data_IF_430855595705
#
_entry.id   IF_430855595705
#
_cell.length_a   1.000
_cell.length_b   1.000
_cell.length_c   1.000
_cell.angle_alpha   90.00
_cell.angle_beta   90.00
_cell.angle_gamma   90.00
#
_symmetry.space_group_name_H-M   'P 1'
#
loop_
_entity.id
_entity.type
_entity.pdbx_description
1 polymer ?
#
# COMPACT_ATOMS: atom_id res chain seq x y z
N UNK A 1 -1.68 13.68 -10.24
CA UNK A 1 -3.01 13.86 -10.29
C UNK A 1 -4.40 13.47 -9.14
N UNK A 2 -5.27 14.30 -9.53
CA UNK A 2 -6.57 13.94 -8.49
C UNK A 2 -7.50 13.75 -9.64
N UNK A 3 -7.74 12.67 -9.58
CA UNK A 3 -8.95 12.31 -10.71
C UNK A 3 -10.83 13.19 -9.55
N UNK A 4 -11.70 12.88 -10.14
CA UNK A 4 -12.89 13.36 -10.01
C UNK A 4 -14.09 11.64 -9.63
N UNK A 5 -14.71 11.58 -9.02
CA UNK A 5 -15.33 10.82 -8.44
C UNK A 5 -15.37 9.58 -9.53
N UNK A 6 -15.91 10.33 -10.99
CA UNK A 6 -16.52 9.30 -12.31
C UNK A 6 -15.16 8.81 -12.81
N UNK A 7 -14.28 9.17 -12.79
CA UNK A 7 -13.47 9.31 -13.77
C UNK A 7 -12.53 8.31 -12.69
N UNK A 8 -12.27 8.46 -11.80
CA UNK A 8 -11.77 7.17 -10.42
C UNK A 8 -12.50 5.61 -10.73
N UNK A 9 -13.65 5.81 -10.57
CA UNK A 9 -14.59 4.75 -10.39
C UNK A 9 -14.37 3.87 -11.69
N UNK A 10 -13.97 4.91 -13.00
CA UNK A 10 -14.30 4.40 -14.58
C UNK A 10 -12.15 3.34 -14.56
N UNK A 11 -11.79 4.41 -13.91
CA UNK A 11 -10.09 3.70 -13.81
C UNK A 11 -10.25 2.07 -13.01
N UNK A 12 -10.39 2.59 -12.35
CA UNK A 12 -10.90 1.06 -10.54
C UNK A 12 -11.56 0.02 -11.46
N UNK A 13 -12.70 0.28 -11.66
CA UNK A 13 -13.30 -1.32 -12.85
C UNK A 13 -13.09 -1.33 -14.11
N UNK A 14 -12.36 -0.48 -14.85
CA UNK A 14 -11.80 -0.40 -16.28
C UNK A 14 -10.32 -1.04 -15.82
N UNK A 15 -9.71 -1.16 -15.16
CA UNK A 15 -8.52 -1.93 -15.12
C UNK A 15 -8.61 -3.21 -14.16
N UNK A 16 -9.92 -3.14 -13.36
CA UNK A 16 -10.25 -4.89 -12.60
C UNK A 16 -10.96 -5.74 -13.88
N UNK A 17 -11.53 -5.35 -14.96
CA UNK A 17 -12.13 -6.04 -15.82
C UNK A 17 -11.26 -6.27 -16.82
N UNK A 18 -10.47 -5.18 -17.11
CA UNK A 18 -9.04 -5.80 -18.04
C UNK A 18 -8.71 -6.37 -17.61
N UNK A 19 -7.57 -6.99 -16.48
CA UNK A 19 -7.22 -8.25 -15.79
C UNK A 19 -8.06 -9.31 -15.90
N UNK A 20 -9.42 -9.21 -15.46
CA UNK A 20 -10.02 -10.15 -15.34
C UNK A 20 -10.58 -10.98 -16.62
N UNK A 21 -10.20 -10.32 -18.00
CA UNK A 21 -10.93 -10.71 -18.68
C UNK A 21 -9.51 -11.67 -19.74
N UNK A 22 -8.26 -10.73 -19.33
CA UNK A 22 -6.83 -11.24 -19.95
C UNK A 22 -6.33 -12.71 -19.14
N UNK A 23 -6.83 -12.74 -17.25
CA UNK A 23 -6.78 -14.10 -16.70
C UNK A 23 -7.33 -14.61 -16.14
N UNK A 24 -8.37 -14.78 -16.68
CA UNK A 24 -9.97 -15.32 -16.14
C UNK A 24 -10.30 -15.50 -15.11
N UNK A 25 -9.25 -14.34 -14.08
CA UNK A 25 -10.08 -14.28 -12.60
C UNK A 25 -10.09 -12.79 -11.98
N UNK A 26 -10.92 -12.43 -11.35
CA UNK A 26 -11.69 -10.93 -11.26
C UNK A 26 -9.93 -11.33 -10.00
N UNK A 27 -9.23 -10.15 -10.34
CA UNK A 27 -8.28 -9.49 -9.36
C UNK A 27 -9.02 -8.73 -7.81
N UNK A 28 -8.30 -9.46 -6.68
CA UNK A 28 -8.78 -8.72 -5.73
C UNK A 28 -8.11 -8.16 -4.52
N UNK A 29 -6.97 -7.54 -5.47
CA UNK A 29 -6.09 -6.29 -4.38
C UNK A 29 -5.87 -5.50 -5.40
N UNK A 30 -5.85 -4.29 -4.83
CA UNK A 30 -5.37 -3.31 -5.93
C UNK A 30 -4.57 -2.47 -5.40
N UNK A 31 -3.04 -1.73 -6.21
CA UNK A 31 -2.07 -1.33 -5.61
C UNK A 31 -2.02 0.19 -6.31
N UNK A 32 -3.00 1.46 -5.92
CA UNK A 32 -2.73 2.51 -6.37
C UNK A 32 -1.30 2.95 -7.00
N UNK A 33 -1.28 3.59 -8.23
CA UNK A 33 0.23 4.50 -8.76
C UNK A 33 0.46 4.95 -7.93
N UNK A 34 2.32 4.81 -7.39
CA UNK A 34 3.35 5.26 -6.57
C UNK A 34 2.64 5.22 -4.94
N UNK A 35 1.48 4.29 -4.54
CA UNK A 35 0.80 4.57 -3.19
C UNK A 35 -0.23 5.45 -2.54
N UNK A 36 -0.73 6.47 -4.25
CA UNK A 36 -1.31 7.72 -3.57
C UNK A 36 -2.36 7.40 -3.14
N UNK A 37 -3.27 7.65 -1.89
CA UNK A 37 -4.39 7.35 -1.40
C UNK A 37 -4.99 8.07 -0.68
N UNK A 38 -6.23 8.60 -0.63
CA UNK A 38 -6.55 9.47 0.32
C UNK A 38 -8.25 8.66 0.94
N UNK A 39 -9.09 9.46 1.83
CA UNK A 39 -10.47 8.88 1.89
C UNK A 39 -11.37 8.49 0.92
N UNK A 40 -11.14 9.31 -0.56
CA UNK A 40 -12.16 9.34 -1.29
C UNK A 40 -11.32 8.11 -2.14
N UNK A 41 -10.32 7.70 -2.23
CA UNK A 41 -9.68 6.17 -3.28
C UNK A 41 -10.22 5.07 -2.24
N UNK A 42 -9.69 5.77 -0.75
CA UNK A 42 -9.92 4.16 -0.19
C UNK A 42 -11.39 3.62 -0.09
N UNK A 43 -12.45 4.64 -0.49
CA UNK A 43 -13.82 4.42 -0.21
C UNK A 43 -14.40 3.43 -1.52
N UNK A 44 -13.62 4.36 -2.76
CA UNK A 44 -13.56 3.72 -3.89
C UNK A 44 -13.05 2.52 -4.46
N UNK A 45 -12.16 1.66 -3.66
CA UNK A 45 -11.56 0.72 -3.48
C UNK A 45 -12.22 -0.06 -2.54
N UNK A 46 -12.59 0.33 -1.73
CA UNK A 46 -13.79 -0.68 -1.09
C UNK A 46 -14.84 -1.47 -1.68
N UNK A 47 -15.35 -0.42 -3.18
CA UNK A 47 -16.40 -0.91 -3.45
C UNK A 47 -16.21 -1.89 -4.78
N UNK A 48 -14.92 -2.41 -5.42
CA UNK A 48 -14.73 -3.22 -6.61
C UNK A 48 -12.95 -3.96 -5.73
N UNK A 49 -12.60 -3.68 -4.41
CA UNK A 49 -11.26 -4.86 -3.84
C UNK A 49 -11.73 -5.10 -2.56
N UNK A 50 -10.94 -6.57 -2.64
CA UNK A 50 -11.16 -7.03 -1.12
C UNK A 50 -10.06 -6.26 -0.35
N UNK A 51 -8.35 -6.13 -0.91
CA UNK A 51 -7.52 -5.08 -0.37
C UNK A 51 -7.45 -4.34 -1.08
N UNK A 52 -6.35 -2.85 -0.32
CA UNK A 52 -5.58 -2.02 -1.12
C UNK A 52 -4.81 -1.78 -0.43
N UNK A 53 -3.16 -1.28 -0.99
CA UNK A 53 -1.90 -1.05 -0.15
C UNK A 53 -2.01 0.53 -0.46
N UNK A 54 -1.03 0.72 0.65
CA UNK A 54 -0.94 2.25 0.95
C UNK A 54 0.66 2.97 0.35
N UNK A 55 1.69 3.88 0.86
CA UNK A 55 2.32 4.37 1.28
C UNK A 55 3.23 4.12 2.74
N UNK A 56 2.24 3.68 3.60
CA UNK A 56 2.70 3.60 4.76
C UNK A 56 3.84 2.47 5.54
N UNK A 57 4.86 3.07 5.41
CA UNK A 57 5.48 1.87 5.73
C UNK A 57 5.34 0.80 6.75
N UNK A 58 5.69 0.00 6.78
CA UNK A 58 4.51 -1.30 8.40
C UNK A 58 4.34 -2.30 8.14
N UNK A 59 4.30 -3.41 8.98
CA UNK A 59 3.89 -4.53 8.97
C UNK A 59 2.53 -4.60 8.80
N UNK A 60 1.14 -5.47 8.22
CA UNK A 60 -0.23 -5.22 7.76
C UNK A 60 -0.42 -6.31 9.25
N UNK A 61 -1.42 -5.87 9.96
CA UNK A 61 -1.38 -6.42 11.48
C UNK A 61 -3.00 -6.14 11.03
N UNK A 62 -3.77 -7.49 12.06
CA UNK A 62 -5.65 -7.66 12.03
C UNK A 62 -6.38 -6.50 11.97
N UNK A 63 -5.74 -5.35 12.41
CA UNK A 63 -6.19 -3.74 12.82
C UNK A 63 -5.63 -2.68 11.77
N UNK A 64 -5.40 -2.97 10.98
CA UNK A 64 -4.48 -2.10 10.27
C UNK A 64 -5.95 -2.13 9.29
N UNK A 65 -5.99 -0.77 8.52
CA UNK A 65 -6.97 -0.84 7.45
C UNK A 65 -7.20 -1.58 6.06
N UNK A 66 -8.18 -2.38 5.75
CA UNK A 66 -7.92 -3.22 4.63
C UNK A 66 -7.63 -2.55 3.29
N UNK A 67 -7.96 -1.46 3.20
CA UNK A 67 -7.69 -0.50 1.88
C UNK A 67 -6.85 0.32 2.31
N UNK A 68 -6.19 1.01 2.74
CA UNK A 68 -4.37 1.40 2.84
C UNK A 68 -3.60 0.18 4.14
N UNK A 69 -3.18 -0.68 3.30
CA UNK A 69 -1.99 -1.91 3.86
C UNK A 69 -1.08 -1.20 3.80
N UNK A 70 -0.18 -1.17 4.88
CA UNK A 70 1.01 -0.47 5.59
C UNK A 70 1.95 -1.97 4.39
N UNK A 71 2.65 -1.41 3.87
CA UNK A 71 4.04 -2.23 2.86
C UNK A 71 5.53 -2.23 3.82
N UNK A 72 5.72 -3.39 3.35
CA UNK A 72 7.18 -2.89 3.26
C UNK A 72 8.17 -2.72 2.13
N UNK A 73 9.14 -1.67 2.23
CA UNK A 73 9.87 -1.82 1.02
C UNK A 73 11.16 -2.13 0.99
N UNK A 74 11.34 -2.78 -0.19
CA UNK A 74 12.58 -3.99 -0.32
C UNK A 74 13.56 -3.22 -0.43
N UNK A 75 13.70 -1.97 -0.89
CA UNK A 75 15.22 -1.10 -0.41
C UNK A 75 15.67 -1.18 0.97
N UNK A 76 14.73 -1.61 2.00
CA UNK A 76 15.74 -1.71 3.56
C UNK A 76 16.02 -2.80 3.72
N UNK A 77 15.32 -3.92 2.50
CA UNK A 77 15.86 -5.52 2.98
C UNK A 77 16.87 -5.87 2.07
N UNK A 78 17.69 -4.86 1.24
CA UNK A 78 18.38 -5.71 0.28
C UNK A 78 19.24 -6.60 0.58
N UNK A 79 19.85 -6.54 1.89
CA UNK A 79 20.70 -7.46 2.78
C UNK A 79 19.98 -8.80 3.53
N UNK A 80 20.24 -9.98 2.79
CA UNK A 80 19.47 -11.31 2.59
C UNK A 80 19.46 -11.09 4.62
N UNK A 81 20.60 -11.10 5.32
CA UNK A 81 20.67 -11.83 6.55
C UNK A 81 19.61 -10.74 7.47
N UNK A 82 20.06 -9.52 6.75
CA UNK A 82 18.65 -8.55 7.90
C UNK A 82 17.11 -9.16 7.36
N UNK A 83 17.08 -9.25 5.81
CA UNK A 83 16.01 -10.10 5.65
C UNK A 83 15.23 -11.03 6.57
N UNK A 84 15.65 -11.89 6.72
CA UNK A 84 15.96 -13.24 7.16
C UNK A 84 15.80 -13.12 9.22
N UNK A 85 16.28 -12.08 9.51
CA UNK A 85 16.56 -11.39 10.52
C UNK A 85 15.21 -10.91 10.87
N UNK A 86 14.91 -9.85 10.05
CA UNK A 86 13.18 -9.60 9.97
C UNK A 86 11.80 -10.78 10.59
N UNK A 87 12.20 -11.34 9.18
CA UNK A 87 11.19 -12.77 9.45
C UNK A 87 11.17 -13.43 10.91
N UNK A 88 12.77 -13.56 11.42
CA UNK A 88 12.30 -14.36 12.13
C UNK A 88 12.23 -13.39 14.13
N UNK A 89 11.56 -12.06 13.55
CA UNK A 89 11.19 -10.79 14.66
C UNK A 89 12.81 -10.51 15.42
N UNK A 90 13.72 -10.87 14.77
CA UNK A 90 14.98 -10.58 15.30
C UNK A 90 15.66 -8.89 14.40
N UNK A 91 14.55 -8.31 14.02
CA UNK A 91 15.20 -7.01 12.98
C UNK A 91 13.80 -6.46 13.48
N UNK A 92 13.11 -6.17 14.31
CA UNK A 92 12.21 -5.17 14.18
C UNK A 92 12.01 -3.72 14.26
N UNK A 93 13.35 -3.76 15.32
CA UNK A 93 13.75 -1.92 15.73
C UNK A 93 14.54 -1.73 14.70
N UNK A 94 15.00 -1.93 13.05
CA UNK A 94 15.56 -1.78 12.26
C UNK A 94 14.39 -0.82 11.67
N UNK A 95 13.15 -1.68 11.78
CA UNK A 95 11.82 -1.05 10.68
C UNK A 95 11.59 0.14 11.23
N UNK A 96 11.39 -0.05 12.75
CA UNK A 96 10.95 1.09 13.80
C UNK A 96 11.56 2.29 13.40
N UNK A 97 12.82 2.12 13.80
CA UNK A 97 13.82 3.16 13.48
C UNK A 97 13.28 3.77 11.97
N UNK A 98 13.46 2.97 10.60
CA UNK A 98 12.75 3.46 9.76
C UNK A 98 11.79 4.49 9.57
N UNK A 99 10.75 3.95 10.37
CA UNK A 99 9.14 4.54 10.13
C UNK A 99 9.50 5.96 10.78
N UNK A 100 9.94 5.86 12.18
CA UNK A 100 10.07 7.23 12.59
C UNK A 100 10.95 8.37 11.65
N UNK A 101 11.85 8.16 11.29
CA UNK A 101 12.87 9.04 10.66
C UNK A 101 11.84 9.46 9.48
N UNK A 102 11.12 8.39 8.76
CA UNK A 102 10.22 8.51 7.90
C UNK A 102 8.98 9.50 8.17
N UNK A 103 8.46 9.47 9.44
CA UNK A 103 7.29 10.21 9.83
C UNK A 103 8.28 11.78 9.99
N UNK A 104 9.70 12.03 10.81
CA UNK A 104 9.84 13.33 11.02
C UNK A 104 10.32 14.18 9.31
N UNK A 105 10.44 13.37 8.82
CA UNK A 105 10.43 13.78 7.42
C UNK A 105 9.41 14.38 6.66
N UNK A 106 8.29 13.67 7.07
CA UNK A 106 7.15 14.33 6.42
C UNK A 106 6.69 15.72 7.34
N UNK A 107 7.10 15.71 8.36
CA UNK A 107 6.58 16.60 9.36
C UNK A 107 7.74 17.82 8.79
N UNK A 108 8.75 17.55 8.66
CA UNK A 108 9.63 18.60 7.78
C UNK A 108 9.71 19.08 6.77
N UNK A 109 8.97 18.35 5.86
CA UNK A 109 8.77 18.37 3.96
C UNK A 109 7.29 19.17 4.19
N UNK A 110 6.33 18.70 5.23
CA UNK A 110 5.31 19.25 4.82
C UNK A 110 5.09 20.88 5.66
N UNK A 111 5.84 21.06 6.52
CA UNK A 111 5.64 22.89 7.02
C UNK A 111 5.90 23.82 5.91
#
# INVERSE_FOLDING_TARGET
RTLDAAALEAELVGCRDRIAADLGQVPETFAPPYGATNPTVRAACARHFRLSVGTRLGRAVGVSDPHDLPRLEMHYFRDLGRWQAYLAGRAEGYLLVRQLMRSVRRTIAGG
#
